data_IF_962837761834
#
_entry.id   IF_962837761834
#
_cell.length_a   1.000
_cell.length_b   1.000
_cell.length_c   1.000
_cell.angle_alpha   90.00
_cell.angle_beta   90.00
_cell.angle_gamma   90.00
#
_symmetry.space_group_name_H-M   'P 1'
#
loop_
_entity.id
_entity.type
_entity.pdbx_description
1 polymer ?
#
# COMPACT_ATOMS: atom_id res chain seq x y z
N UNK A 1 -8.95 -34.39 -6.19
CA UNK A 1 -7.57 -33.64 -7.27
C UNK A 1 -7.87 -32.46 -6.28
N UNK A 2 -7.23 -31.76 -5.24
CA UNK A 2 -7.11 -30.47 -5.04
C UNK A 2 -5.83 -30.23 -5.37
N UNK A 3 -5.71 -29.35 -6.60
CA UNK A 3 -4.36 -29.05 -6.86
C UNK A 3 -3.98 -27.87 -5.73
N UNK A 4 -2.68 -27.91 -4.91
CA UNK A 4 -2.35 -27.20 -3.87
C UNK A 4 -1.53 -26.35 -4.92
N UNK A 5 -2.32 -24.84 -4.78
CA UNK A 5 -1.77 -23.86 -5.77
C UNK A 5 -0.34 -23.65 -4.59
N UNK A 6 0.97 -24.13 -5.23
CA UNK A 6 2.01 -24.10 -4.41
C UNK A 6 3.00 -23.20 -5.60
N UNK A 7 2.56 -21.76 -5.91
CA UNK A 7 3.14 -21.28 -6.76
C UNK A 7 1.91 -19.46 -6.58
N UNK A 8 2.46 -19.29 -5.08
CA UNK A 8 2.30 -17.75 -4.82
C UNK A 8 3.48 -17.12 -3.90
N UNK A 9 4.74 -17.51 -3.66
CA UNK A 9 5.84 -16.57 -3.25
C UNK A 9 5.49 -15.34 -3.76
N UNK A 10 4.97 -14.75 -3.97
CA UNK A 10 4.34 -13.27 -4.30
C UNK A 10 3.87 -12.99 -3.44
N UNK A 11 4.26 -12.17 -2.43
CA UNK A 11 3.57 -11.52 -0.97
C UNK A 11 2.77 -10.35 -1.90
N UNK A 12 1.06 -10.59 -2.32
CA UNK A 12 0.34 -9.77 -3.17
C UNK A 12 0.06 -8.79 -1.59
N UNK A 13 0.81 -7.03 -2.15
CA UNK A 13 0.67 -6.44 -1.50
C UNK A 13 -1.07 -6.34 -2.17
N UNK A 14 -2.04 -6.05 -1.39
CA UNK A 14 -3.00 -5.49 -1.60
C UNK A 14 -3.11 -3.55 -1.02
N UNK A 15 -3.69 -3.16 -1.43
CA UNK A 15 -4.15 -1.68 -1.37
C UNK A 15 -4.34 -1.85 0.23
N UNK A 16 -5.01 -2.59 0.99
CA UNK A 16 -5.14 -2.81 2.44
C UNK A 16 -4.24 -2.83 3.40
N UNK A 17 -3.01 -3.83 2.80
CA UNK A 17 -1.76 -3.87 3.53
C UNK A 17 -0.56 -2.42 3.31
N UNK A 18 -0.93 -1.86 2.23
CA UNK A 18 -0.41 -0.64 1.62
C UNK A 18 -0.99 0.24 2.74
N UNK A 19 -2.15 0.39 2.76
CA UNK A 19 -2.64 1.51 4.35
C UNK A 19 -2.19 1.17 5.41
N UNK A 20 -2.38 0.01 5.75
CA UNK A 20 -1.91 -0.41 7.39
C UNK A 20 -0.47 -0.47 6.95
N UNK A 21 0.59 -0.42 6.30
CA UNK A 21 2.09 -0.33 6.74
C UNK A 21 1.96 1.45 6.85
N UNK A 22 1.21 2.13 5.73
CA UNK A 22 1.31 3.98 5.77
C UNK A 22 0.75 4.11 7.16
N UNK A 23 -0.13 3.51 8.29
CA UNK A 23 -1.07 4.00 8.73
C UNK A 23 0.27 3.49 9.88
N UNK A 24 0.68 2.10 10.53
CA UNK A 24 1.82 2.12 11.17
C UNK A 24 2.91 3.33 11.10
N UNK A 25 3.11 3.38 10.24
CA UNK A 25 4.45 4.28 10.06
C UNK A 25 3.56 6.01 10.60
N UNK A 26 2.56 6.47 10.43
CA UNK A 26 2.17 7.50 10.77
C UNK A 26 1.89 7.57 12.06
N UNK A 27 1.68 6.63 13.13
CA UNK A 27 1.63 6.37 14.45
C UNK A 27 2.26 5.75 14.88
N UNK A 28 3.63 5.78 14.36
CA UNK A 28 5.25 5.44 14.98
C UNK A 28 5.60 7.05 14.57
N UNK A 29 4.96 8.00 14.37
CA UNK A 29 5.16 8.89 13.68
C UNK A 29 6.51 9.38 13.18
N UNK A 30 7.00 8.68 12.21
CA UNK A 30 8.11 8.52 11.12
C UNK A 30 7.98 9.11 9.91
N UNK A 31 6.46 9.04 9.52
CA UNK A 31 5.80 9.78 8.37
C UNK A 31 4.76 10.42 8.78
N UNK A 32 3.99 11.61 8.01
CA UNK A 32 3.05 12.10 8.23
C UNK A 32 2.17 11.82 7.33
N UNK A 33 0.68 11.99 7.55
CA UNK A 33 -0.49 12.33 6.66
C UNK A 33 -0.59 13.20 5.54
N UNK A 34 0.60 14.70 5.56
CA UNK A 34 0.36 15.34 4.72
C UNK A 34 1.88 14.72 3.47
N UNK A 35 2.84 14.11 4.06
CA UNK A 35 4.00 13.40 3.15
C UNK A 35 3.13 12.65 1.96
N UNK A 36 4.27 12.72 0.98
CA UNK A 36 3.43 12.28 -0.57
C UNK A 36 3.96 10.45 -0.24
N UNK A 37 2.63 9.47 -0.67
CA UNK A 37 3.14 8.02 -0.72
C UNK A 37 4.79 7.68 -0.97
N UNK A 38 5.15 7.98 -2.36
CA UNK A 38 6.69 8.01 -2.38
C UNK A 38 7.67 8.11 -1.25
N UNK A 39 7.33 8.27 -0.36
CA UNK A 39 7.89 8.42 1.07
C UNK A 39 8.01 6.86 1.64
N UNK A 40 7.32 6.11 1.31
CA UNK A 40 6.90 4.51 2.11
C UNK A 40 8.19 3.76 1.34
N UNK A 41 8.68 4.45 0.00
CA UNK A 41 9.95 3.90 -0.47
C UNK A 41 10.88 3.55 0.38
N UNK A 42 11.06 4.65 1.12
CA UNK A 42 12.19 4.43 2.29
C UNK A 42 12.02 3.70 3.43
N UNK A 43 11.18 2.89 3.33
CA UNK A 43 10.53 1.58 4.56
C UNK A 43 10.05 0.48 4.23
N UNK A 44 9.99 0.64 2.69
CA UNK A 44 9.03 -0.75 1.86
C UNK A 44 10.73 -1.36 1.57
N UNK A 45 11.20 -2.19 1.01
CA UNK A 45 12.24 -2.72 0.53
C UNK A 45 11.93 -2.93 -1.12
N UNK A 46 12.71 -2.27 -1.67
CA UNK A 46 12.77 -2.32 -3.49
C UNK A 46 12.08 -3.51 -4.14
N UNK A 47 12.22 -4.32 -3.50
CA UNK A 47 11.58 -5.78 -4.15
C UNK A 47 10.02 -5.74 -4.06
N UNK A 48 9.61 -5.48 -2.90
CA UNK A 48 8.18 -5.04 -2.21
C UNK A 48 7.31 -3.73 -3.26
N UNK A 49 8.08 -2.91 -3.22
CA UNK A 49 7.60 -1.91 -3.54
C UNK A 49 7.27 -1.65 -5.23
N UNK A 50 7.84 -2.57 -5.87
CA UNK A 50 7.44 -2.96 -7.27
C UNK A 50 5.44 -3.13 -7.45
N UNK A 51 6.15 -4.40 -6.32
CA UNK A 51 4.39 -4.62 -6.21
C UNK A 51 3.51 -3.46 -5.53
N UNK A 52 3.56 -2.67 -4.99
CA UNK A 52 2.82 -1.45 -4.13
C UNK A 52 2.36 -0.73 -5.24
N UNK A 53 3.55 -0.15 -5.91
CA UNK A 53 3.63 0.79 -7.33
C UNK A 53 2.60 0.17 -8.22
N UNK A 54 2.37 -1.01 -8.28
CA UNK A 54 1.20 -1.71 -9.31
C UNK A 54 -0.15 -1.45 -9.03
N UNK A 55 -0.52 -1.93 -7.31
CA UNK A 55 -1.45 -2.01 -6.83
C UNK A 55 -1.94 -0.16 -6.87
N UNK A 56 -0.85 0.47 -6.23
CA UNK A 56 -1.33 2.03 -6.54
C UNK A 56 -1.97 2.48 -7.83
N UNK A 57 -1.32 2.10 -8.51
CA UNK A 57 -1.72 2.03 -10.20
C UNK A 57 -3.16 1.61 -10.61
N UNK A 58 -3.20 0.49 -9.90
CA UNK A 58 -4.75 -0.26 -10.22
C UNK A 58 -5.82 0.49 -9.52
N UNK A 59 -5.21 1.26 -8.48
CA UNK A 59 -6.04 1.93 -7.27
C UNK A 59 -6.26 3.69 -7.65
N UNK A 60 -5.83 4.02 -9.06
CA UNK A 60 -5.36 5.61 -9.58
C UNK A 60 -4.98 6.38 -8.50
N UNK A 61 -3.93 5.35 -7.67
CA UNK A 61 -3.19 6.51 -6.23
C UNK A 61 -1.72 6.90 -7.23
N UNK A 62 -1.40 8.11 -7.13
CA UNK A 62 -0.20 8.33 -7.73
C UNK A 62 0.47 8.43 -6.10
N UNK A 63 2.43 8.26 -6.61
CA UNK A 63 2.77 8.52 -5.78
C UNK A 63 3.81 9.25 -5.08
N UNK A 64 2.91 10.70 -5.65
CA UNK A 64 2.60 12.16 -4.89
C UNK A 64 1.56 12.67 -4.32
N UNK A 65 0.66 11.40 -4.02
CA UNK A 65 -0.63 11.56 -3.49
C UNK A 65 -0.24 11.71 -1.87
N UNK A 66 -0.91 12.40 -1.29
CA UNK A 66 -0.53 12.09 0.16
C UNK A 66 -1.13 10.46 0.92
N UNK A 67 0.21 10.87 1.89
CA UNK A 67 -0.33 9.40 3.02
C UNK A 67 -1.97 9.43 3.54
N UNK A 68 -2.15 10.40 3.52
CA UNK A 68 -3.75 10.64 4.10
C UNK A 68 -4.70 10.48 2.93
N UNK A 69 -4.46 10.56 1.56
CA UNK A 69 -5.56 10.52 0.75
C UNK A 69 -5.17 8.63 0.22
N UNK A 70 -3.96 8.26 0.47
CA UNK A 70 -4.03 6.53 0.23
C UNK A 70 -5.06 5.77 1.55
N UNK A 71 -4.74 6.47 3.09
CA UNK A 71 -6.06 6.07 4.12
C UNK A 71 -7.25 6.50 3.91
N UNK A 72 -7.45 7.85 3.40
CA UNK A 72 -9.13 7.72 3.14
C UNK A 72 -9.74 7.41 2.30
N UNK A 73 -9.18 6.28 0.97
CA UNK A 73 -9.87 5.79 0.72
C UNK A 73 -10.88 4.36 0.72
N UNK A 74 -10.65 4.36 2.03
CA UNK A 74 -11.52 2.64 3.09
C UNK A 74 -12.96 3.09 3.04
N UNK A 75 -13.04 4.25 2.66
CA UNK A 75 -15.01 4.68 2.91
C UNK A 75 -15.73 5.16 0.85
N UNK A 76 -15.92 3.94 0.47
CA UNK A 76 -16.75 4.23 -0.31
C UNK A 76 -17.41 2.96 -0.59
N UNK A 77 -17.54 1.82 0.01
CA UNK A 77 -18.40 0.65 -0.08
C UNK A 77 -19.61 0.90 0.72
N UNK A 78 -20.83 2.02 0.24
CA UNK A 78 -21.83 1.83 1.30
C UNK A 78 -23.02 2.74 0.10
N UNK A 79 -23.64 2.20 -1.05
CA UNK A 79 -24.54 2.28 -1.37
C UNK A 79 -25.35 0.81 -2.01
#
# INVERSE_FOLDING_TARGET
MSVDTMLTGASVYSIDVIQDEARQLVEKGVVTRQQPIYVLCQYIPAREWVCVECELERCNILLRDRIGDLMGQEEWDND
#
